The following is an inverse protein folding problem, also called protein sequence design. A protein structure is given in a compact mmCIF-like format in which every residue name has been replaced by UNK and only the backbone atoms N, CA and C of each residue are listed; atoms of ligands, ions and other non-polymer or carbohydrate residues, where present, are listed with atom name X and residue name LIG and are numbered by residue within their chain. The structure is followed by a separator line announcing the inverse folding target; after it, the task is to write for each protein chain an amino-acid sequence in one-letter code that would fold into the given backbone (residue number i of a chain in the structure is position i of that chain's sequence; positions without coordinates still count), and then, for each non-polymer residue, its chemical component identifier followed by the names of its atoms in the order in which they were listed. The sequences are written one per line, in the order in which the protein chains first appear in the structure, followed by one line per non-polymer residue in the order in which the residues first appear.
data_IF_557138107722
#
_entry.id   IF_557138107722
#
_cell.length_a   1.000
_cell.length_b   1.000
_cell.length_c   1.000
_cell.angle_alpha   90.00
_cell.angle_beta   90.00
_cell.angle_gamma   90.00
#
_symmetry.space_group_name_H-M   'P 1'
#
loop_
_entity.id
_entity.type
_entity.pdbx_description
1 polymer ?
#
# COMPACT_ATOMS: atom_id res chain seq x y z
N UNK A 1 3.58 41.30 -56.24
CA UNK A 1 3.29 39.42 -55.59
C UNK A 1 4.31 38.99 -55.36
N UNK A 2 4.44 39.42 -53.75
CA UNK A 2 5.29 38.93 -52.79
C UNK A 2 5.61 38.75 -51.12
N UNK A 3 3.80 38.97 -50.97
CA UNK A 3 3.11 39.44 -49.40
C UNK A 3 2.63 37.95 -49.44
N UNK A 4 2.53 37.74 -50.70
CA UNK A 4 1.22 36.14 -49.89
C UNK A 4 1.76 35.08 -49.03
N UNK A 5 3.00 34.40 -49.44
CA UNK A 5 3.89 33.17 -49.18
C UNK A 5 3.94 33.51 -47.21
N UNK A 6 4.31 34.96 -47.26
CA UNK A 6 5.03 35.28 -46.17
C UNK A 6 4.07 35.17 -44.93
N UNK A 7 3.00 35.36 -44.84
CA UNK A 7 1.56 35.26 -43.92
C UNK A 7 1.09 33.82 -43.71
N UNK A 8 1.13 33.21 -44.81
CA UNK A 8 0.63 31.90 -44.95
C UNK A 8 1.86 30.68 -43.95
N UNK A 9 3.38 31.01 -44.27
CA UNK A 9 3.77 30.67 -43.37
C UNK A 9 4.05 31.02 -42.23
N UNK A 10 3.76 32.09 -41.25
CA UNK A 10 3.54 33.02 -40.26
C UNK A 10 1.89 32.07 -39.45
N UNK A 11 1.40 31.95 -40.35
CA UNK A 11 -0.02 31.24 -39.90
C UNK A 11 0.53 29.91 -39.55
N UNK A 12 0.91 29.30 -40.59
CA UNK A 12 1.00 27.58 -40.41
C UNK A 12 2.19 27.42 -39.35
N UNK A 13 2.95 28.32 -38.82
CA UNK A 13 4.33 28.04 -37.62
C UNK A 13 2.98 28.83 -36.45
N UNK A 14 2.26 29.44 -35.92
CA UNK A 14 2.02 29.84 -35.24
C UNK A 14 1.14 28.67 -34.45
N UNK A 15 0.16 27.84 -35.80
CA UNK A 15 -0.84 26.84 -35.04
C UNK A 15 0.29 26.04 -34.50
N UNK A 16 1.28 25.61 -35.38
CA UNK A 16 2.17 24.42 -35.41
C UNK A 16 2.25 24.53 -33.46
N UNK A 17 2.95 26.09 -33.36
CA UNK A 17 3.15 26.18 -31.70
C UNK A 17 2.35 25.64 -31.45
N UNK A 18 0.78 26.33 -31.48
CA UNK A 18 -0.18 26.25 -30.26
C UNK A 18 -0.88 24.86 -29.96
N UNK A 19 -0.53 23.88 -31.20
CA UNK A 19 -0.96 22.29 -30.56
C UNK A 19 0.43 21.64 -29.91
N UNK A 20 1.53 22.47 -30.50
CA UNK A 20 2.82 21.58 -29.54
C UNK A 20 2.43 22.30 -28.11
N UNK A 21 2.26 23.61 -27.43
CA UNK A 21 2.09 23.98 -26.34
C UNK A 21 0.42 23.14 -25.80
N UNK A 22 -0.19 22.78 -26.72
CA UNK A 22 -1.38 22.07 -26.62
C UNK A 22 -0.52 20.42 -25.73
N UNK A 23 -0.23 20.19 -26.86
CA UNK A 23 -0.12 18.29 -26.53
C UNK A 23 1.15 18.27 -25.48
N UNK A 24 2.06 19.62 -25.35
CA UNK A 24 3.02 19.36 -24.14
C UNK A 24 2.46 19.96 -22.97
N UNK A 25 0.81 20.81 -22.93
CA UNK A 25 0.50 20.93 -21.16
C UNK A 25 -0.37 19.78 -20.95
N UNK A 26 -1.38 18.55 -22.31
CA UNK A 26 -1.49 17.45 -22.08
C UNK A 26 -0.90 16.51 -21.69
N UNK A 27 0.35 16.27 -22.14
CA UNK A 27 1.63 15.52 -21.61
C UNK A 27 1.98 15.47 -20.52
N UNK A 28 2.15 16.91 -20.27
CA UNK A 28 2.43 17.63 -18.42
C UNK A 28 1.37 17.09 -17.39
N UNK A 29 0.56 17.41 -18.05
CA UNK A 29 -0.84 16.89 -17.14
C UNK A 29 -1.34 15.78 -16.76
N UNK A 30 -1.17 14.84 -18.06
CA UNK A 30 -1.19 13.41 -17.83
C UNK A 30 0.02 12.79 -16.99
N UNK A 31 1.25 13.21 -16.59
CA UNK A 31 1.89 12.69 -16.20
C UNK A 31 1.76 13.37 -14.13
N UNK A 32 1.94 14.65 -13.91
CA UNK A 32 0.95 15.14 -12.93
C UNK A 32 -0.31 14.39 -12.46
N UNK A 33 -1.43 13.58 -13.17
CA UNK A 33 -2.17 12.66 -13.16
C UNK A 33 -1.51 11.32 -12.60
N UNK A 34 -0.63 10.70 -13.61
CA UNK A 34 0.05 9.64 -13.09
C UNK A 34 0.63 9.75 -11.87
N UNK A 35 1.39 10.41 -11.78
CA UNK A 35 2.12 10.72 -10.64
C UNK A 35 1.29 11.07 -9.47
N UNK A 36 0.42 12.05 -9.12
CA UNK A 36 -0.03 11.92 -8.03
C UNK A 36 -1.45 11.30 -7.33
N UNK A 37 -2.30 10.58 -8.41
CA UNK A 37 -3.37 9.89 -8.34
C UNK A 37 -3.21 8.11 -7.68
N UNK A 38 -2.71 7.41 -8.94
CA UNK A 38 -2.46 5.91 -8.67
C UNK A 38 -1.13 5.47 -8.62
N UNK A 39 -0.51 5.04 -7.81
CA UNK A 39 0.72 4.14 -7.83
C UNK A 39 -0.16 2.97 -7.71
N UNK A 40 1.25 1.85 -8.15
CA UNK A 40 1.07 0.61 -8.13
C UNK A 40 1.95 -0.03 -7.02
N UNK A 41 1.62 -1.11 -6.03
CA UNK A 41 2.33 -1.51 -5.59
C UNK A 41 2.27 -3.16 -5.11
N UNK A 42 3.81 -3.71 -4.97
CA UNK A 42 3.88 -5.03 -4.89
C UNK A 42 3.77 -5.58 -3.36
N UNK A 43 2.82 -6.33 -2.88
CA UNK A 43 2.77 -6.90 -1.73
C UNK A 43 4.24 -8.08 -1.72
N UNK A 44 5.19 -7.56 -0.85
CA UNK A 44 5.76 -8.31 -0.23
C UNK A 44 6.17 -9.47 0.93
N UNK A 45 5.23 -9.35 1.51
CA UNK A 45 4.81 -9.75 3.19
C UNK A 45 3.81 -10.14 3.35
N UNK A 46 3.91 -11.09 4.30
CA UNK A 46 2.59 -11.76 4.80
C UNK A 46 1.72 -10.96 6.05
N UNK A 47 2.17 -9.63 6.16
CA UNK A 47 1.37 -8.93 7.40
C UNK A 47 0.01 -8.89 7.39
N UNK A 48 -0.34 -8.90 6.20
CA UNK A 48 -1.61 -8.36 5.77
C UNK A 48 -2.63 -9.61 5.29
N UNK A 49 -2.20 -11.07 5.45
CA UNK A 49 -2.63 -11.90 5.21
C UNK A 49 -3.96 -12.43 5.50
N UNK A 50 -5.07 -12.83 4.43
CA UNK A 50 -6.35 -13.00 4.73
C UNK A 50 -7.12 -11.97 3.67
N UNK A 51 -6.46 -10.77 3.91
CA UNK A 51 -6.96 -9.65 2.58
C UNK A 51 -6.00 -9.36 1.60
N UNK A 52 -4.29 -9.53 1.92
CA UNK A 52 -3.84 -9.10 1.22
C UNK A 52 -2.45 -10.02 1.29
N UNK A 53 -2.25 -10.82 -0.35
CA UNK A 53 -1.12 -12.20 -0.05
C UNK A 53 -0.05 -11.22 -0.96
N UNK A 54 0.60 -12.16 -0.86
CA UNK A 54 2.42 -12.15 -0.93
C UNK A 54 2.26 -12.20 -2.69
N UNK A 55 2.54 -11.26 -3.53
CA UNK A 55 2.26 -11.27 -4.72
C UNK A 55 1.22 -10.38 -5.24
N UNK A 56 0.53 -9.96 -4.78
CA UNK A 56 -0.84 -9.24 -4.77
C UNK A 56 -0.29 -8.11 -5.42
N UNK A 57 -0.62 -7.14 -6.35
CA UNK A 57 -0.72 -5.92 -7.14
C UNK A 57 -1.44 -4.96 -6.96
N UNK A 58 -1.26 -4.26 -6.05
CA UNK A 58 -2.10 -2.99 -5.64
C UNK A 58 -2.42 -1.49 -6.48
N UNK A 59 -3.36 -0.81 -6.39
CA UNK A 59 -3.72 0.16 -7.25
C UNK A 59 -4.24 1.08 -5.89
N UNK A 60 -3.35 2.05 -5.62
CA UNK A 60 -3.29 2.97 -4.32
C UNK A 60 -4.16 4.43 -4.97
N UNK A 61 -4.82 4.77 -4.20
CA UNK A 61 -5.54 6.06 -4.26
C UNK A 61 -4.67 7.10 -3.09
N UNK A 62 -3.86 7.55 -3.95
CA UNK A 62 -3.01 8.96 -3.05
C UNK A 62 -4.17 9.98 -2.93
N UNK A 63 -4.63 10.33 -3.92
CA UNK A 63 -5.34 11.71 -3.67
C UNK A 63 -6.38 11.91 -2.63
N UNK A 64 -6.93 10.76 -1.86
CA UNK A 64 -8.08 10.68 -1.11
C UNK A 64 -7.10 11.25 0.62
N UNK A 65 -5.88 11.47 0.67
CA UNK A 65 -5.32 11.28 1.37
C UNK A 65 -4.25 12.64 1.44
N UNK A 66 -4.49 13.20 0.38
CA UNK A 66 -3.90 14.95 0.11
C UNK A 66 -2.79 13.84 -0.77
N UNK A 67 -2.79 14.19 -1.65
CA UNK A 67 -1.36 13.60 -2.92
C UNK A 67 -0.02 14.75 -2.79
N UNK A 68 0.67 14.64 -2.66
CA UNK A 68 1.38 15.00 -2.91
C UNK A 68 2.10 15.23 -4.08
N UNK A 69 2.51 16.68 -4.79
CA UNK A 69 2.93 17.36 -6.39
C UNK A 69 4.03 17.55 -6.65
N UNK A 70 4.60 16.32 -7.77
CA UNK A 70 5.77 16.16 -8.70
C UNK A 70 6.07 17.74 -8.57
N UNK A 71 7.74 18.10 -8.44
CA UNK A 71 8.11 19.00 -8.42
C UNK A 71 8.02 20.19 -7.36
N UNK A 72 7.15 19.89 -6.54
CA UNK A 72 6.87 21.12 -5.71
C UNK A 72 6.18 20.60 -4.09
N UNK A 73 6.73 21.13 -3.30
CA UNK A 73 6.64 20.40 -2.00
C UNK A 73 5.66 20.75 -1.35
N UNK A 74 4.60 20.36 -1.90
CA UNK A 74 2.92 20.88 -1.65
C UNK A 74 2.02 19.50 -1.85
N UNK A 75 1.27 20.12 -0.51
CA UNK A 75 0.14 18.60 -0.66
C UNK A 75 -1.06 18.95 -0.83
N UNK A 76 -1.80 18.47 -1.79
CA UNK A 76 -3.23 18.53 -2.16
C UNK A 76 -4.03 18.62 -0.81
N UNK A 77 -5.02 19.43 -0.86
CA UNK A 77 -6.01 19.02 -0.09
C UNK A 77 -6.30 17.94 -0.07
N UNK A 78 -6.66 16.84 0.94
CA UNK A 78 -7.20 15.93 1.54
C UNK A 78 -9.30 15.92 1.37
N UNK A 79 -9.08 14.83 0.78
CA UNK A 79 -10.73 14.66 1.37
C UNK A 79 -11.26 14.16 2.34
N UNK A 80 -10.48 13.29 2.68
CA UNK A 80 -10.38 13.09 3.94
C UNK A 80 -9.08 12.30 4.86
N UNK A 81 -9.53 11.70 6.09
CA UNK A 81 -8.07 11.31 6.65
C UNK A 81 -8.26 9.80 6.70
N UNK A 82 -7.62 8.83 7.13
CA UNK A 82 -7.41 7.44 7.31
C UNK A 82 -8.18 7.39 8.22
N UNK A 83 -9.44 6.21 8.36
CA UNK A 83 -10.48 5.96 8.96
C UNK A 83 -10.37 5.08 9.36
N UNK A 84 -10.60 4.22 10.79
CA UNK A 84 -10.66 3.18 11.17
C UNK A 84 -11.54 2.22 10.08
N UNK A 85 -10.36 1.33 9.88
CA UNK A 85 -11.06 0.00 8.90
C UNK A 85 -9.69 0.19 7.30
N UNK A 86 -9.95 1.35 7.15
CA UNK A 86 -9.14 1.21 5.93
C UNK A 86 -7.61 0.90 5.52
N UNK A 87 -7.27 0.30 4.19
CA UNK A 87 -5.76 -0.22 4.13
C UNK A 87 -5.06 1.13 3.59
N UNK A 88 -4.17 1.09 4.69
CA UNK A 88 -3.40 2.56 4.13
C UNK A 88 -1.99 2.13 3.49
N UNK A 89 -1.23 2.78 3.10
CA UNK A 89 0.15 2.82 3.00
C UNK A 89 0.62 4.03 3.10
N UNK A 90 1.77 3.76 4.30
CA UNK A 90 2.63 4.81 4.24
C UNK A 90 4.07 4.19 4.65
N UNK A 91 4.99 5.96 4.82
CA UNK A 91 6.17 5.51 5.28
C UNK A 91 6.59 5.10 6.34
N UNK A 92 6.95 3.83 6.49
CA UNK A 92 7.30 3.54 8.06
C UNK A 92 8.36 4.60 8.72
N UNK A 93 7.77 5.01 10.71
CA UNK A 93 8.57 6.18 10.81
C UNK A 93 9.73 5.44 11.90
N UNK A 94 10.61 4.53 11.42
CA UNK A 94 11.59 3.73 11.62
C UNK A 94 12.84 4.37 10.75
N UNK A 95 12.87 4.32 9.81
CA UNK A 95 13.45 4.55 8.50
C UNK A 95 13.43 6.21 7.91
N UNK A 96 11.81 6.18 7.59
CA UNK A 96 11.28 6.95 7.16
C UNK A 96 11.33 6.79 5.32
N UNK A 97 11.74 5.76 4.74
CA UNK A 97 12.15 5.18 3.32
C UNK A 97 11.12 4.04 2.71
N UNK A 98 10.76 2.91 4.25
CA UNK A 98 10.68 1.80 3.79
C UNK A 98 9.30 2.06 3.97
N UNK A 99 8.33 1.64 2.59
CA UNK A 99 6.58 1.16 2.83
C UNK A 99 6.08 0.36 3.43
N UNK A 100 5.26 0.93 3.65
CA UNK A 100 4.19 -0.56 4.65
C UNK A 100 3.01 -0.48 4.30
N UNK A 101 2.31 -1.35 3.99
CA UNK A 101 0.75 -1.35 4.07
C UNK A 101 -0.03 -2.07 5.37
N UNK A 102 -1.22 -1.33 6.49
CA UNK A 102 -1.38 -1.80 7.36
C UNK A 102 -2.87 -1.33 7.25
N UNK A 103 -4.00 -2.26 8.26
CA UNK A 103 -5.17 -1.86 8.48
C UNK A 103 -5.24 -0.29 9.40
N UNK A 104 -5.74 0.52 9.41
CA UNK A 104 -6.10 1.72 9.84
C UNK A 104 -7.13 1.01 11.50
N UNK A 105 -6.88 1.13 12.59
CA UNK A 105 -7.49 0.91 13.43
C UNK A 105 -8.17 1.63 14.75
N UNK A 106 -7.45 2.64 14.49
CA UNK A 106 -7.49 4.02 15.63
C UNK A 106 -6.69 5.41 15.21
N UNK A 107 -7.96 6.50 15.47
CA UNK A 107 -7.12 7.49 15.22
C UNK A 107 -7.08 8.54 16.38
N UNK A 108 -6.72 9.96 15.48
CA UNK A 108 -6.38 10.80 16.98
C UNK A 108 -6.83 10.94 17.89
N UNK A 109 -7.01 10.91 19.36
CA UNK A 109 -7.70 10.43 20.22
C UNK A 109 -8.64 9.68 21.06
N UNK A 110 -7.94 8.62 20.10
CA UNK A 110 -8.73 7.24 20.51
C UNK A 110 -7.82 6.42 21.38
N UNK A 111 -7.92 5.63 22.02
CA UNK A 111 -7.24 4.94 23.20
C UNK A 111 -7.48 3.30 22.75
N UNK A 112 -6.35 2.71 22.40
CA UNK A 112 -5.90 1.86 21.84
C UNK A 112 -5.77 0.86 23.09
N UNK A 113 -6.55 -0.58 23.45
CA UNK A 113 -6.13 -1.64 24.54
C UNK A 113 -5.70 -2.61 23.60
N UNK A 114 -4.73 -3.88 23.60
CA UNK A 114 -4.80 -5.18 23.64
C UNK A 114 -5.00 -5.94 24.69
N UNK A 115 -5.90 -6.97 24.76
CA UNK A 115 -6.22 -8.01 25.71
C UNK A 115 -6.39 -9.15 25.18
N UNK A 116 -5.14 -10.28 25.67
CA UNK A 116 -5.02 -11.06 25.08
C UNK A 116 -5.30 -11.56 23.46
N UNK A 117 -4.94 -11.06 22.64
CA UNK A 117 -4.77 -10.23 21.29
C UNK A 117 -6.27 -9.77 20.64
N UNK A 118 -6.98 -9.75 21.80
CA UNK A 118 -8.11 -8.75 21.01
C UNK A 118 -8.12 -7.20 21.27
N UNK A 119 -8.48 -6.69 20.29
CA UNK A 119 -8.00 -5.17 19.86
C UNK A 119 -9.19 -4.11 20.82
N UNK A 120 -9.46 -3.29 21.49
CA UNK A 120 -10.39 -2.34 21.94
C UNK A 120 -9.64 -1.14 21.52
N UNK A 121 -10.88 -0.30 20.74
CA UNK A 121 -10.78 1.18 20.67
C UNK A 121 -11.59 2.10 21.50
N UNK A 122 -11.12 2.62 22.47
CA UNK A 122 -12.50 3.73 23.40
C UNK A 122 -13.15 2.77 24.57
N UNK A 123 -12.51 1.73 24.45
CA UNK A 123 -13.19 0.68 25.53
C UNK A 123 -14.12 -0.41 24.79
N UNK A 124 -14.28 -0.12 23.22
CA UNK A 124 -15.17 -1.34 22.06
C UNK A 124 -14.51 -1.90 21.81
N UNK A 125 -14.82 -3.28 21.42
CA UNK A 125 -14.30 -4.24 21.19
C UNK A 125 -14.47 -3.94 19.25
N UNK A 126 -12.67 -3.93 18.89
CA UNK A 126 -12.78 -3.34 17.52
C UNK A 126 -13.12 -4.91 16.78
N UNK A 127 -13.54 -4.52 15.58
CA UNK A 127 -14.42 -6.10 14.69
C UNK A 127 -13.31 -6.41 13.62
N UNK A 128 -12.46 -7.12 14.84
CA UNK A 128 -11.38 -7.95 14.49
C UNK A 128 -11.86 -9.43 13.51
N UNK A 129 -13.16 -9.80 13.67
CA UNK A 129 -13.38 -11.06 12.49
C UNK A 129 -13.65 -11.22 11.43
N UNK A 130 -13.48 -9.73 10.53
CA UNK A 130 -14.03 -9.53 9.62
C UNK A 130 -12.80 -9.88 8.18
N UNK A 131 -11.29 -9.77 9.52
CA UNK A 131 -10.30 -9.89 8.50
C UNK A 131 -8.60 -10.48 9.39
N UNK A 132 -8.62 -10.28 10.25
CA UNK A 132 -7.69 -10.66 11.89
C UNK A 132 -7.26 -12.24 11.28
N UNK A 133 -6.20 -12.47 11.33
CA UNK A 133 -5.57 -13.85 11.42
C UNK A 133 -4.92 -13.72 12.38
N UNK A 134 -4.75 -15.03 13.28
CA UNK A 134 -4.04 -15.20 14.32
C UNK A 134 -3.32 -17.02 13.98
N UNK A 135 -2.01 -17.13 13.28
CA UNK A 135 -1.37 -17.79 13.26
C UNK A 135 -0.88 -19.12 14.49
N UNK A 136 -0.58 -17.89 15.67
CA UNK A 136 0.33 -18.87 17.13
C UNK A 136 -0.75 -19.95 17.39
N UNK A 137 -0.95 -20.90 17.15
CA UNK A 137 -1.27 -22.06 17.42
C UNK A 137 -0.35 -22.98 18.27
N UNK A 138 -0.84 -23.40 19.63
CA UNK A 138 -0.09 -24.54 19.91
C UNK A 138 -1.11 -25.89 20.65
N UNK A 139 -0.26 -26.78 20.55
CA UNK A 139 -1.18 -28.27 20.93
C UNK A 139 -2.67 -28.32 20.84
N UNK A 140 -3.53 -28.81 20.13
CA UNK A 140 -4.83 -28.95 20.28
C UNK A 140 -6.06 -27.92 19.56
N UNK A 141 -5.34 -26.89 18.73
CA UNK A 141 -6.16 -25.76 17.89
C UNK A 141 -6.79 -24.41 18.69
N UNK A 142 -6.01 -24.32 20.11
CA UNK A 142 -6.52 -22.93 20.72
C UNK A 142 -5.44 -22.12 20.73
N UNK A 143 -5.72 -20.84 20.57
CA UNK A 143 -4.69 -19.59 20.18
C UNK A 143 -4.06 -19.48 21.71
N UNK A 144 -3.01 -19.92 21.49
CA UNK A 144 -2.14 -19.52 23.00
C UNK A 144 -1.25 -17.81 23.15
N UNK A 145 -1.93 -17.53 23.44
CA UNK A 145 -0.89 -16.13 23.82
C UNK A 145 0.09 -16.64 24.50
N UNK A 146 1.24 -16.40 23.77
CA UNK A 146 2.67 -16.44 24.46
C UNK A 146 3.59 -15.35 24.28
N UNK A 147 3.52 -15.08 25.89
CA UNK A 147 4.22 -14.01 26.32
C UNK A 147 5.98 -13.74 25.55
N UNK A 148 6.20 -12.68 25.07
CA UNK A 148 7.25 -12.26 24.29
C UNK A 148 8.67 -11.57 25.26
N UNK A 149 7.87 -11.82 26.66
CA UNK A 149 8.97 -10.82 27.98
C UNK A 149 8.12 -11.07 29.20
N UNK A 150 9.59 -11.65 29.96
CA UNK A 150 8.88 -12.00 31.66
C UNK A 150 8.21 -11.17 31.53
N UNK A 151 7.06 -11.02 32.96
CA UNK A 151 6.01 -9.97 33.12
C UNK A 151 4.88 -10.10 31.98
N UNK A 152 4.44 -10.18 30.73
CA UNK A 152 3.85 -10.41 29.80
C UNK A 152 2.99 -8.98 29.61
N UNK A 153 3.00 -7.95 30.50
CA UNK A 153 2.89 -6.52 30.61
C UNK A 153 2.96 -5.14 29.15
N UNK A 154 3.86 -5.60 28.11
CA UNK A 154 3.82 -5.13 26.73
C UNK A 154 4.34 -5.71 25.85
N UNK A 155 3.66 -6.60 25.53
CA UNK A 155 3.38 -7.53 24.33
C UNK A 155 2.43 -7.57 23.27
N UNK A 156 2.66 -8.04 22.09
CA UNK A 156 1.50 -7.63 21.01
C UNK A 156 0.30 -7.70 21.06
N UNK A 157 0.05 -9.20 22.20
CA UNK A 157 -1.24 -9.53 22.48
C UNK A 157 -1.64 -9.18 23.64
N UNK A 158 -0.58 -8.01 24.56
CA UNK A 158 -1.45 -7.44 26.10
C UNK A 158 -0.56 -5.84 25.41
N UNK A 159 -1.32 -4.58 25.13
CA UNK A 159 -0.27 -3.31 24.75
C UNK A 159 -1.82 -2.15 25.32
N UNK A 160 -1.09 -1.63 25.51
CA UNK A 160 -1.74 -0.33 26.09
C UNK A 160 -1.89 0.11 27.42
N UNK A 161 -2.67 0.76 27.90
CA UNK A 161 -3.66 1.63 27.15
C UNK A 161 -2.06 3.04 26.55
N UNK A 162 -3.08 3.17 25.41
CA UNK A 162 -1.92 3.94 24.32
C UNK A 162 -3.37 4.73 23.90
N UNK A 163 -2.86 6.28 23.88
CA UNK A 163 -3.82 7.50 23.51
C UNK A 163 -3.03 7.56 22.11
N UNK A 164 -3.79 7.66 21.33
CA UNK A 164 -3.28 8.20 19.57
C UNK A 164 -3.28 9.68 19.83
N UNK A 165 -1.89 10.46 19.49
CA UNK A 165 -1.50 11.33 19.01
C UNK A 165 -2.53 11.80 18.07
N UNK A 166 -2.94 13.34 18.06
CA UNK A 166 -3.57 14.38 17.50
C UNK A 166 -2.95 13.90 15.82
N UNK A 167 -3.38 14.00 14.51
CA UNK A 167 -2.83 13.71 13.12
C UNK A 167 -1.84 12.38 13.44
N UNK A 168 -2.12 11.35 14.27
CA UNK A 168 -1.29 10.36 14.06
C UNK A 168 -2.50 9.09 14.34
N UNK A 169 -1.98 8.27 13.46
CA UNK A 169 -2.45 6.66 13.11
C UNK A 169 -2.53 5.64 13.69
N UNK A 170 -3.20 4.78 14.56
CA UNK A 170 -2.69 3.30 14.77
C UNK A 170 -2.58 1.88 13.86
N UNK A 171 -1.80 1.57 13.79
CA UNK A 171 -1.59 0.84 12.35
C UNK A 171 -1.50 -0.58 12.75
N UNK A 172 -2.33 -1.26 12.57
CA UNK A 172 -2.03 -2.79 12.29
C UNK A 172 -1.94 -3.58 11.53
N UNK A 173 -1.70 -4.88 11.53
CA UNK A 173 -1.73 -5.77 10.22
C UNK A 173 -2.80 -6.98 10.17
N UNK A 174 -3.08 -7.49 9.32
CA UNK A 174 -4.68 -8.10 9.40
C UNK A 174 -3.67 -9.52 9.89
N UNK A 175 -2.55 -10.30 9.75
CA UNK A 175 -1.88 -11.51 9.75
C UNK A 175 -1.12 -11.15 11.57
N UNK A 176 -2.28 -10.70 12.53
CA UNK A 176 -1.83 -9.52 13.71
C UNK A 176 -1.01 -10.77 14.82
N UNK A 177 -0.50 -11.87 14.19
CA UNK A 177 0.33 -13.04 14.89
C UNK A 177 2.12 -12.50 14.17
N UNK A 178 1.54 -12.74 12.59
CA UNK A 178 2.91 -12.38 11.78
C UNK A 178 3.01 -10.60 11.23
N UNK A 179 2.10 -9.92 11.78
CA UNK A 179 2.78 -8.23 11.87
C UNK A 179 3.61 -7.53 12.63
N UNK A 180 4.74 -6.59 12.10
CA UNK A 180 5.36 -5.87 12.61
C UNK A 180 4.60 -4.11 12.91
N UNK A 181 3.93 -3.89 12.79
CA UNK A 181 3.12 -2.25 13.15
C UNK A 181 2.93 -1.93 14.43
N UNK A 182 2.04 -1.38 14.24
CA UNK A 182 1.92 0.17 15.76
C UNK A 182 1.81 -0.67 17.11
N UNK A 183 1.80 -1.73 17.29
CA UNK A 183 2.24 -2.76 18.72
C UNK A 183 3.88 -2.45 18.77
N UNK A 184 4.09 -2.22 18.39
CA UNK A 184 5.89 -2.07 18.25
C UNK A 184 6.52 -0.82 18.45
N UNK A 185 6.03 -0.30 17.61
CA UNK A 185 6.46 1.07 16.57
C UNK A 185 5.65 2.38 17.29
N UNK A 186 4.74 2.24 17.73
CA UNK A 186 3.22 3.30 18.11
C UNK A 186 2.71 3.45 17.25
N UNK A 187 1.76 4.94 17.05
CA UNK A 187 1.69 5.43 16.26
C UNK A 187 1.82 6.05 14.59
N UNK A 188 1.56 6.44 13.36
CA UNK A 188 2.47 6.76 12.10
C UNK A 188 1.65 8.33 11.97
N UNK A 189 2.74 9.37 11.61
CA UNK A 189 2.23 10.73 11.82
C UNK A 189 1.41 10.87 10.14
N UNK A 190 0.62 11.85 10.26
CA UNK A 190 -0.56 12.06 9.05
C UNK A 190 0.55 11.98 7.68
N UNK A 191 1.91 12.83 7.74
CA UNK A 191 2.70 13.66 6.86
C UNK A 191 3.34 12.05 6.27
N UNK A 192 3.06 10.91 6.69
CA UNK A 192 4.00 10.09 6.17
C UNK A 192 3.19 9.07 5.74
N UNK A 193 1.54 8.92 5.58
CA UNK A 193 0.56 8.35 4.96
C UNK A 193 0.78 9.37 3.24
N UNK A 194 0.73 7.85 2.46
CA UNK A 194 1.21 7.92 1.07
C UNK A 194 -0.14 7.82 0.17
N UNK A 195 -1.09 7.08 0.80
CA UNK A 195 -2.41 6.66 -0.23
C UNK A 195 -3.28 5.64 0.77
N UNK A 196 -4.38 4.87 0.27
CA UNK A 196 -5.09 4.35 0.44
C UNK A 196 -5.20 2.88 -0.88
N UNK A 197 -5.19 1.67 -0.20
CA UNK A 197 -5.16 0.49 -1.31
C UNK A 197 -6.75 0.48 -1.87
N UNK A 198 -7.17 0.76 -2.86
CA UNK A 198 -8.23 0.50 -3.64
C UNK A 198 -8.33 -1.39 -3.88
N UNK A 199 -7.86 -1.35 -4.72
CA UNK A 199 -7.63 -2.40 -5.98
C UNK A 199 -6.44 -3.46 -6.18
N UNK A 200 -6.66 -5.03 -5.73
CA UNK A 200 -5.69 -5.62 -6.45
C UNK A 200 -6.05 -5.41 -8.19
N UNK A 201 -4.90 -5.32 -8.89
CA UNK A 201 -4.79 -5.17 -10.39
C UNK A 201 -4.09 -6.47 -11.10
N UNK A 202 -3.57 -6.79 -9.78
CA UNK A 202 -2.27 -8.21 -11.06
C UNK A 202 -2.29 -9.30 -9.35
N UNK A 203 -2.61 -10.16 -9.30
CA UNK A 203 -2.00 -10.80 -8.14
C UNK A 203 -1.63 -12.76 -8.53
N UNK A 204 -0.08 -12.99 -8.11
CA UNK A 204 0.99 -13.61 -8.92
C UNK A 204 1.61 -14.58 -7.81
N UNK A 205 0.83 -15.58 -7.44
CA UNK A 205 1.65 -17.35 -6.78
C UNK A 205 2.69 -17.74 -7.37
N UNK A 206 3.90 -17.37 -6.92
CA UNK A 206 5.12 -18.04 -6.78
C UNK A 206 5.55 -19.10 -6.83
N UNK A 207 4.76 -19.71 -5.52
CA UNK A 207 4.88 -20.56 -4.22
C UNK A 207 4.60 -21.93 -5.00
N UNK A 208 3.71 -22.08 -6.00
CA UNK A 208 3.39 -23.17 -6.63
C UNK A 208 4.47 -23.71 -7.62
N UNK A 209 5.24 -22.53 -8.71
CA UNK A 209 6.25 -22.85 -9.38
C UNK A 209 6.82 -21.77 -9.35
N UNK A 210 7.75 -22.13 -8.55
CA UNK A 210 9.16 -20.89 -8.07
C UNK A 210 9.42 -20.64 -9.48
N UNK A 211 10.30 -19.44 -9.82
CA UNK A 211 10.62 -19.13 -10.88
C UNK A 211 11.93 -18.84 -11.00
N UNK A 212 12.73 -19.70 -12.15
CA UNK A 212 13.96 -19.77 -12.08
C UNK A 212 14.93 -19.09 -11.18
N UNK A 213 16.11 -19.18 -10.55
CA UNK A 213 16.97 -17.76 -9.98
C UNK A 213 16.85 -17.10 -11.76
N UNK A 214 17.63 -15.98 -11.77
CA UNK A 214 18.26 -14.58 -12.68
C UNK A 214 19.83 -14.77 -11.64
N UNK A 215 21.00 -15.10 -12.94
CA UNK A 215 22.45 -14.81 -12.37
C UNK A 215 22.80 -14.03 -13.66
N UNK A 216 23.92 -13.48 -13.30
CA UNK A 216 24.71 -12.28 -14.06
C UNK A 216 25.66 -13.31 -14.91
N UNK A 217 25.91 -14.73 -14.35
CA UNK A 217 26.99 -15.40 -15.14
C UNK A 217 26.49 -16.94 -16.61
N UNK A 218 25.04 -16.62 -15.83
CA UNK A 218 24.63 -17.61 -17.06
C UNK A 218 23.68 -16.28 -18.27
N UNK A 219 24.11 -16.53 -19.08
CA UNK A 219 23.59 -15.97 -20.48
C UNK A 219 22.16 -16.54 -21.00
N UNK A 220 21.70 -17.48 -20.45
CA UNK A 220 19.99 -17.68 -21.23
C UNK A 220 19.12 -17.69 -19.28
N UNK A 221 20.43 -17.24 -18.25
CA UNK A 221 18.81 -17.54 -17.22
C UNK A 221 17.59 -16.45 -17.04
N UNK A 222 18.03 -15.38 -17.35
CA UNK A 222 16.66 -14.13 -18.26
C UNK A 222 15.87 -15.02 -19.25
N UNK A 223 16.31 -15.31 -20.68
CA UNK A 223 15.46 -16.24 -21.38
C UNK A 223 14.30 -17.66 -20.67
N UNK A 224 15.36 -18.05 -19.81
CA UNK A 224 14.84 -19.32 -19.41
C UNK A 224 13.74 -18.86 -18.23
N UNK A 225 13.95 -17.94 -17.64
CA UNK A 225 13.06 -17.28 -16.56
C UNK A 225 11.68 -16.96 -17.75
N UNK A 226 11.90 -15.89 -18.97
CA UNK A 226 10.29 -15.81 -18.98
C UNK A 226 9.91 -17.11 -19.75
N UNK A 227 10.43 -17.72 -20.12
CA UNK A 227 10.30 -19.01 -21.07
C UNK A 227 9.23 -20.24 -19.93
N UNK A 228 9.59 -19.89 -18.92
CA UNK A 228 9.25 -20.75 -17.84
C UNK A 228 8.19 -20.31 -17.03
N UNK A 229 8.21 -18.78 -16.93
CA UNK A 229 7.35 -18.06 -16.39
C UNK A 229 5.97 -17.72 -17.57
N UNK A 230 5.93 -18.21 -18.18
CA UNK A 230 4.85 -18.15 -19.88
C UNK A 230 4.11 -19.52 -19.74
N UNK A 231 5.28 -20.45 -19.73
CA UNK A 231 4.75 -21.73 -19.48
C UNK A 231 3.85 -22.21 -18.19
N UNK A 232 3.74 -21.60 -17.25
CA UNK A 232 3.19 -21.72 -15.63
C UNK A 232 2.27 -20.92 -16.00
N UNK A 233 2.03 -19.46 -16.78
CA UNK A 233 1.20 -18.34 -16.29
C UNK A 233 -0.21 -18.76 -15.89
N UNK A 234 -0.66 -19.23 -16.58
CA UNK A 234 -2.16 -19.74 -16.22
C UNK A 234 -2.14 -20.73 -14.50
N UNK A 235 -1.15 -20.87 -14.33
CA UNK A 235 -1.20 -21.81 -13.15
C UNK A 235 -0.71 -20.49 -11.86
N UNK A 236 0.09 -19.58 -12.16
CA UNK A 236 0.86 -18.37 -11.16
C UNK A 236 -0.48 -17.52 -10.63
N UNK A 237 -1.00 -16.76 -11.76
CA UNK A 237 -2.47 -16.43 -12.15
C UNK A 237 -3.30 -16.55 -11.17
N UNK A 238 -3.62 -15.57 -10.14
CA UNK A 238 -4.73 -15.81 -8.80
C UNK A 238 -6.11 -15.19 -9.36
N UNK A 239 -6.56 -15.94 -10.43
CA UNK A 239 -7.52 -15.46 -11.32
C UNK A 239 -8.47 -15.04 -10.36
N UNK A 240 -9.21 -15.22 -9.62
CA UNK A 240 -10.19 -15.10 -8.43
C UNK A 240 -10.21 -13.37 -7.61
N UNK A 241 -8.57 -13.06 -7.79
CA UNK A 241 -8.30 -11.65 -7.10
C UNK A 241 -7.61 -10.71 -8.10
N UNK A 242 -7.89 -10.94 -9.36
CA UNK A 242 -8.27 -9.87 -10.67
C UNK A 242 -9.28 -8.90 -10.43
N UNK A 243 -8.36 -7.62 -10.65
CA UNK A 243 -9.83 -6.14 -10.10
C UNK A 243 -10.48 -6.03 -8.81
N UNK A 244 -10.32 -6.92 -7.83
CA UNK A 244 -10.91 -7.09 -6.28
C UNK A 244 -11.14 -5.82 -5.82
N UNK A 245 -11.50 -5.56 -5.16
CA UNK A 245 -11.66 -3.94 -4.63
C UNK A 245 -11.34 -4.88 -2.79
N UNK A 246 -10.79 -3.96 -2.56
CA UNK A 246 -10.16 -3.67 -1.41
C UNK A 246 -11.00 -3.29 -0.07
N UNK A 247 -11.91 -3.93 0.63
CA UNK A 247 -12.73 -3.77 1.28
C UNK A 247 -11.61 -3.78 3.24
#
# INVERSE_FOLDING_TARGET
MKNDNNTELASTSSIIWDNVKQIGLAVLLALIIKTSVVEAYKIPTASMEETLLIGDFLLANKFIYGAHLPLVNWRLPAIHDPEPGDIVIFVWPGDNETKYVKRCVAVGGDTVIVRRKELFVNGERFPDQEFARFTDTTAGGTQVVVPRRPGGLSSRDNYGPYVVPENCFFMMGDNRDNSYDSRYWQSVSKELILGEAMVIHWSWDDSIHPSPEVSVTDPLSVPRLFAYNIGYFFHKVRWSRLFDVIS
#
